data_IF_518542290738
#
_entry.id   IF_518542290738
#
_cell.length_a   1.000
_cell.length_b   1.000
_cell.length_c   1.000
_cell.angle_alpha   90.00
_cell.angle_beta   90.00
_cell.angle_gamma   90.00
#
_symmetry.space_group_name_H-M   'P 1'
#
loop_
_entity.id
_entity.type
_entity.pdbx_description
1 polymer ?
#
# COMPACT_ATOMS: atom_id res chain seq x y z
N UNK A 1 -8.66 0.45 37.43
CA UNK A 1 -8.52 1.39 36.35
C UNK A 1 -9.85 1.08 35.41
N UNK A 2 -10.47 -0.14 35.69
CA UNK A 2 -11.22 -0.55 34.72
C UNK A 2 -12.37 -0.61 35.13
N UNK A 3 -13.21 0.10 35.93
CA UNK A 3 -14.88 0.06 36.66
C UNK A 3 -15.43 0.48 35.52
N UNK A 4 -16.90 -0.19 35.07
CA UNK A 4 -18.19 -0.29 35.22
C UNK A 4 -18.33 0.91 33.72
N UNK A 5 -18.06 0.72 32.61
CA UNK A 5 -18.43 1.03 31.50
C UNK A 5 -20.08 0.61 31.64
N UNK A 6 -20.88 1.04 32.41
CA UNK A 6 -22.53 1.47 32.30
C UNK A 6 -23.75 1.49 31.36
N UNK A 7 -23.93 -0.23 30.55
CA UNK A 7 -24.25 -0.71 29.35
C UNK A 7 -25.66 -0.67 30.10
N UNK A 8 -26.08 0.08 31.22
CA UNK A 8 -27.67 -0.33 31.86
C UNK A 8 -28.61 0.76 31.61
N UNK A 9 -29.93 0.60 31.32
CA UNK A 9 -31.00 1.75 31.02
C UNK A 9 -31.17 2.97 31.44
N UNK A 10 -30.75 2.48 33.08
CA UNK A 10 -30.85 3.38 33.89
C UNK A 10 -29.83 4.50 34.18
N UNK A 11 -28.89 4.00 33.04
CA UNK A 11 -27.69 5.32 33.02
C UNK A 11 -27.57 6.28 31.66
N UNK A 12 -28.77 6.25 31.13
CA UNK A 12 -29.23 6.66 29.99
C UNK A 12 -29.02 8.27 30.35
N UNK A 13 -28.93 9.29 30.00
CA UNK A 13 -28.64 10.50 30.04
C UNK A 13 -28.76 11.33 28.84
N UNK A 14 -29.84 12.61 28.88
CA UNK A 14 -30.17 13.56 27.54
C UNK A 14 -28.59 13.41 27.00
N UNK A 15 -27.69 13.56 27.42
CA UNK A 15 -26.39 14.19 26.99
C UNK A 15 -25.47 13.05 26.19
N UNK A 16 -26.54 11.80 26.38
CA UNK A 16 -25.84 10.36 25.42
C UNK A 16 -26.54 10.54 24.32
N UNK A 17 -27.21 11.21 24.00
CA UNK A 17 -28.62 11.24 22.55
C UNK A 17 -27.83 12.03 21.84
N UNK A 18 -27.88 11.45 20.62
CA UNK A 18 -26.67 11.78 19.47
C UNK A 18 -28.25 12.50 18.55
N UNK A 19 -27.57 13.44 18.38
CA UNK A 19 -28.07 14.47 16.82
C UNK A 19 -28.78 14.40 15.58
N UNK A 20 -29.35 14.23 14.90
CA UNK A 20 -29.66 13.82 13.05
C UNK A 20 -30.69 14.25 12.81
N UNK A 21 -30.31 15.22 11.86
CA UNK A 21 -31.34 15.76 10.77
C UNK A 21 -32.62 15.05 10.33
N UNK A 22 -32.61 13.99 9.74
CA UNK A 22 -33.07 12.92 8.67
C UNK A 22 -33.08 11.70 8.95
N UNK A 23 -33.52 10.51 9.52
CA UNK A 23 -33.19 9.05 9.53
C UNK A 23 -34.63 8.93 8.95
N UNK A 24 -34.88 8.28 7.69
CA UNK A 24 -35.78 7.56 6.67
C UNK A 24 -35.00 6.30 6.61
N UNK A 25 -36.23 5.01 6.43
CA UNK A 25 -35.50 3.56 6.08
C UNK A 25 -35.84 3.88 4.35
N UNK A 26 -34.95 3.25 3.37
CA UNK A 26 -34.69 3.29 1.86
C UNK A 26 -35.16 1.49 1.82
N UNK A 27 -36.09 1.21 1.03
CA UNK A 27 -36.56 -0.31 0.38
C UNK A 27 -35.44 -0.05 -0.95
N UNK A 28 -34.75 -0.85 -0.58
CA UNK A 28 -33.72 -0.68 -2.14
C UNK A 28 -34.57 -1.06 -3.62
N UNK A 29 -33.97 -0.79 -4.58
CA UNK A 29 -34.62 -1.34 -5.93
C UNK A 29 -34.34 -2.38 -6.31
N UNK A 30 -35.22 -3.70 -6.50
CA UNK A 30 -34.68 -4.66 -7.12
C UNK A 30 -34.17 -5.65 -5.77
N UNK A 31 -34.84 -5.27 -4.47
CA UNK A 31 -34.35 -6.56 -3.19
C UNK A 31 -35.65 -5.67 -1.99
N UNK A 32 -35.61 -6.91 -1.22
CA UNK A 32 -36.75 -6.60 -0.23
C UNK A 32 -35.56 -5.91 0.92
N UNK A 33 -34.39 -5.93 0.89
CA UNK A 33 -33.87 -5.74 1.52
C UNK A 33 -33.80 -3.91 2.81
N UNK A 34 -34.32 -3.45 3.69
CA UNK A 34 -34.15 -1.98 3.81
C UNK A 34 -33.21 -1.83 4.56
N UNK A 35 -32.69 -0.17 4.50
CA UNK A 35 -32.00 0.25 4.74
C UNK A 35 -31.60 1.68 5.34
N UNK A 36 -31.79 1.95 7.07
CA UNK A 36 -31.60 3.12 7.34
C UNK A 36 -30.62 3.69 7.18
N UNK A 37 -30.79 5.09 6.64
CA UNK A 37 -30.14 6.15 6.01
C UNK A 37 -30.21 7.27 7.24
N UNK A 38 -29.34 7.63 8.10
CA UNK A 38 -29.12 8.76 8.88
C UNK A 38 -28.36 9.89 8.33
N UNK A 39 -28.98 11.09 7.89
CA UNK A 39 -27.95 12.29 7.03
C UNK A 39 -28.58 13.16 8.08
N UNK A 40 -27.38 14.65 8.20
CA UNK A 40 -27.69 15.99 8.97
C UNK A 40 -27.02 15.44 10.09
N UNK A 41 -26.10 14.48 10.47
CA UNK A 41 -25.31 14.49 11.79
C UNK A 41 -24.44 15.24 11.95
N UNK A 42 -24.34 16.27 13.04
CA UNK A 42 -23.14 17.08 13.12
C UNK A 42 -22.02 16.53 13.11
N UNK A 43 -20.95 17.34 12.44
CA UNK A 43 -19.66 16.66 12.06
C UNK A 43 -18.60 16.73 13.21
N UNK A 44 -19.76 16.63 14.33
CA UNK A 44 -18.29 16.34 16.11
C UNK A 44 -17.52 14.94 15.96
N UNK A 45 -18.01 14.03 15.36
CA UNK A 45 -17.33 12.87 14.40
C UNK A 45 -16.90 12.43 13.00
N UNK A 46 -16.31 12.72 12.49
CA UNK A 46 -16.08 12.47 10.92
C UNK A 46 -16.28 11.05 10.52
N UNK A 47 -17.39 10.54 10.70
CA UNK A 47 -17.88 8.86 10.34
C UNK A 47 -18.14 9.34 9.56
N UNK A 48 -17.40 8.18 7.70
CA UNK A 48 -18.32 8.53 6.54
C UNK A 48 -18.81 7.00 6.16
N UNK A 49 -20.11 6.71 6.32
CA UNK A 49 -20.52 5.56 5.73
C UNK A 49 -20.52 5.40 4.30
N UNK A 50 -20.29 4.14 3.69
CA UNK A 50 -19.90 3.64 1.78
C UNK A 50 -20.76 2.47 2.15
N UNK A 51 -21.92 2.12 1.44
CA UNK A 51 -22.30 1.59 1.05
C UNK A 51 -22.24 0.56 -0.02
N UNK A 52 -21.67 -0.83 -0.06
CA UNK A 52 -21.17 -1.09 -0.94
C UNK A 52 -22.66 -2.18 -1.53
N UNK A 53 -23.09 -2.30 -2.75
CA UNK A 53 -23.74 -3.40 -3.56
C UNK A 53 -23.48 -4.05 -4.52
N UNK A 54 -23.72 -5.65 -4.75
CA UNK A 54 -22.51 -6.42 -5.74
C UNK A 54 -23.67 -7.72 -6.00
N UNK A 55 -24.22 -7.98 -6.96
CA UNK A 55 -25.25 -9.15 -7.10
C UNK A 55 -23.93 -10.75 -6.82
N UNK A 56 -22.75 -10.68 -6.96
CA UNK A 56 -22.12 -11.87 -6.10
C UNK A 56 -21.75 -11.59 -4.50
N UNK A 57 -21.48 -12.18 -3.82
CA UNK A 57 -20.32 -12.12 -2.78
C UNK A 57 -18.96 -11.67 -3.29
N UNK A 58 -18.57 -12.38 -3.74
CA UNK A 58 -16.83 -12.79 -4.37
C UNK A 58 -17.01 -10.95 -4.83
N UNK A 59 -18.00 -10.66 -5.39
CA UNK A 59 -17.70 -9.28 -5.96
C UNK A 59 -17.88 -7.83 -4.70
N UNK A 60 -19.11 -8.57 -3.95
CA UNK A 60 -19.11 -7.47 -2.69
C UNK A 60 -17.37 -7.41 -1.78
N UNK A 61 -16.83 -8.64 -1.55
CA UNK A 61 -15.78 -8.68 -0.81
C UNK A 61 -14.50 -8.20 -1.39
N UNK A 62 -14.26 -7.99 -3.14
CA UNK A 62 -13.40 -7.60 -3.99
C UNK A 62 -13.91 -6.11 -3.98
N UNK A 63 -15.06 -5.76 -3.57
CA UNK A 63 -15.16 -3.49 -3.72
C UNK A 63 -14.90 -3.54 -2.28
N UNK A 64 -15.11 -4.28 -1.75
CA UNK A 64 -14.28 -4.06 0.12
C UNK A 64 -13.55 -3.80 0.09
N UNK A 65 -12.77 -4.80 -0.34
CA UNK A 65 -11.01 -4.59 -0.44
C UNK A 65 -10.68 -3.61 -1.07
N UNK A 66 -10.76 -3.33 -1.98
CA UNK A 66 -10.40 -2.23 -3.08
C UNK A 66 -10.55 -0.83 -2.98
N UNK A 67 -11.73 -0.56 -2.29
CA UNK A 67 -12.33 0.50 -1.54
C UNK A 67 -11.58 0.66 -0.05
N UNK A 68 -11.07 -0.57 0.81
CA UNK A 68 -10.31 -0.37 1.55
C UNK A 68 -8.77 0.32 1.34
N UNK A 69 -8.11 -0.52 0.26
CA UNK A 69 -6.69 0.14 -0.50
C UNK A 69 -6.63 1.28 -0.54
N UNK A 70 -7.85 1.97 -1.49
CA UNK A 70 -7.75 3.14 -2.30
C UNK A 70 -7.61 3.94 -0.87
N UNK A 71 -8.25 3.78 0.14
CA UNK A 71 -8.31 4.69 1.56
C UNK A 71 -7.54 4.81 2.27
N UNK A 72 -6.39 3.50 1.93
CA UNK A 72 -5.11 3.46 2.70
C UNK A 72 -4.52 4.10 1.45
N UNK A 73 -4.23 4.05 0.53
CA UNK A 73 -3.44 5.05 -0.26
C UNK A 73 -3.17 6.40 -0.09
N UNK A 74 -5.03 6.69 -0.40
CA UNK A 74 -5.10 8.55 0.38
C UNK A 74 -4.82 8.82 1.75
N UNK A 75 -5.12 7.70 2.73
CA UNK A 75 -4.34 7.83 4.00
C UNK A 75 -3.02 8.33 4.23
N UNK A 76 -2.15 7.24 3.42
CA UNK A 76 -0.89 7.65 3.03
C UNK A 76 -0.22 8.82 2.71
N UNK A 77 -1.07 9.08 1.84
CA UNK A 77 -0.77 10.80 1.38
C UNK A 77 -1.16 12.13 1.94
N UNK A 78 -2.12 11.70 3.09
CA UNK A 78 -2.41 12.55 4.23
C UNK A 78 -1.44 12.45 5.15
N UNK A 79 -0.95 11.29 5.45
CA UNK A 79 0.27 11.22 6.29
C UNK A 79 1.34 11.66 5.56
N UNK A 80 1.84 11.45 4.55
CA UNK A 80 3.54 11.90 3.76
C UNK A 80 2.89 12.23 2.76
N UNK A 81 3.20 13.44 2.28
CA UNK A 81 2.91 14.28 0.78
C UNK A 81 3.96 14.09 0.47
N UNK A 82 4.39 13.13 0.00
CA UNK A 82 5.71 12.72 -1.11
C UNK A 82 4.80 11.25 -2.03
N UNK A 83 4.72 11.84 -3.56
CA UNK A 83 4.80 10.81 -4.44
C UNK A 83 6.30 10.20 -5.51
N UNK A 84 6.24 9.42 -5.59
CA UNK A 84 7.30 8.91 -6.22
C UNK A 84 6.93 8.25 -7.76
N UNK A 85 7.44 7.89 -8.45
CA UNK A 85 7.38 6.91 -9.92
C UNK A 85 7.17 5.75 -9.67
N UNK A 86 6.20 5.11 -10.17
CA UNK A 86 5.34 3.62 -9.85
C UNK A 86 6.73 2.64 -10.99
N UNK A 87 6.01 1.37 -11.01
CA UNK A 87 6.92 0.84 -12.43
C UNK A 87 7.73 0.21 -11.87
N UNK A 88 8.19 0.02 -10.27
CA UNK A 88 9.91 -0.90 -10.74
C UNK A 88 10.90 0.32 -10.85
N UNK A 89 10.31 1.93 -10.97
CA UNK A 89 11.34 3.22 -11.19
C UNK A 89 11.92 3.49 -10.07
N UNK A 90 11.57 3.47 -8.70
CA UNK A 90 12.18 3.72 -7.55
C UNK A 90 12.93 2.68 -6.85
N UNK A 91 12.59 1.36 -7.45
CA UNK A 91 13.68 0.37 -6.67
C UNK A 91 14.70 0.34 -7.67
N UNK A 92 14.50 0.20 -8.64
CA UNK A 92 15.57 0.69 -9.34
C UNK A 92 16.54 1.67 -9.52
N UNK A 93 16.16 2.71 -9.07
CA UNK A 93 16.73 4.00 -8.87
C UNK A 93 17.59 3.78 -7.41
N UNK A 94 16.81 3.07 -6.74
CA UNK A 94 17.68 2.64 -4.99
C UNK A 94 18.69 1.70 -5.20
N UNK A 95 18.26 0.62 -6.24
CA UNK A 95 19.65 -0.20 -6.16
C UNK A 95 20.50 0.08 -7.04
N UNK A 96 20.74 0.86 -7.47
CA UNK A 96 21.99 1.83 -8.25
C UNK A 96 22.45 2.36 -7.78
N UNK A 97 21.86 3.43 -6.55
CA UNK A 97 22.37 4.16 -5.46
C UNK A 97 23.23 3.55 -4.46
N UNK A 98 22.57 2.27 -3.80
CA UNK A 98 23.10 1.38 -3.14
C UNK A 98 24.44 0.91 -3.70
N UNK A 99 24.32 0.24 -4.84
CA UNK A 99 25.23 0.01 -5.89
C UNK A 99 26.98 0.91 -5.48
N UNK A 100 26.52 2.30 -6.01
CA UNK A 100 27.53 2.68 -5.64
C UNK A 100 28.04 3.29 -4.21
N UNK A 101 27.37 3.05 -3.19
CA UNK A 101 27.66 3.52 -1.89
C UNK A 101 28.27 2.01 -1.98
N UNK A 102 28.04 0.84 -2.07
CA UNK A 102 28.36 -0.25 -1.74
C UNK A 102 29.99 0.01 -2.44
N UNK A 103 30.41 0.24 -3.43
CA UNK A 103 31.70 0.69 -4.34
C UNK A 103 32.72 1.33 -3.11
N UNK A 104 31.97 2.64 -2.55
CA UNK A 104 33.19 3.47 -1.68
C UNK A 104 33.13 2.76 0.00
N UNK A 105 32.29 1.54 0.14
CA UNK A 105 32.64 0.86 1.29
C UNK A 105 34.07 -0.69 1.68
N UNK A 106 34.76 -0.09 2.39
CA UNK A 106 35.45 -1.56 2.47
C UNK A 106 35.09 -2.85 2.78
N UNK A 107 35.52 -3.84 2.56
CA UNK A 107 35.15 -5.06 3.75
C UNK A 107 34.03 -5.96 3.30
N UNK A 108 33.26 -6.58 4.21
CA UNK A 108 32.18 -7.29 3.98
C UNK A 108 30.56 -6.19 4.10
N UNK A 109 30.99 -5.56 4.73
CA UNK A 109 29.94 -4.51 4.43
C UNK A 109 29.21 -3.91 2.88
N UNK A 110 30.61 -3.53 2.11
CA UNK A 110 30.60 -3.67 0.80
C UNK A 110 29.31 -4.70 -0.03
N UNK A 111 29.76 -6.15 0.31
CA UNK A 111 28.97 -7.22 -0.21
C UNK A 111 27.89 -7.37 0.65
N UNK A 112 27.48 -7.10 1.53
CA UNK A 112 25.97 -7.03 1.91
C UNK A 112 25.66 -5.94 1.42
N UNK A 113 25.76 -4.75 0.95
CA UNK A 113 25.15 -3.45 0.39
C UNK A 113 24.83 -4.19 -0.70
N UNK A 114 26.04 -4.61 -1.99
CA UNK A 114 25.79 -4.94 -3.20
C UNK A 114 24.59 -5.78 -3.35
N UNK A 115 24.55 -7.07 -2.83
CA UNK A 115 23.23 -7.89 -2.14
C UNK A 115 22.07 -7.55 -1.68
N UNK A 116 22.19 -6.57 -0.90
CA UNK A 116 20.88 -5.71 -0.78
C UNK A 116 20.58 -4.93 -2.06
N UNK A 117 21.36 -4.76 -2.71
CA UNK A 117 20.98 -3.68 -3.33
C UNK A 117 20.27 -4.69 -4.87
N UNK A 118 20.98 -5.71 -5.53
CA UNK A 118 20.27 -6.58 -6.19
C UNK A 118 18.99 -7.51 -5.48
N UNK A 119 18.99 -7.42 -4.78
CA UNK A 119 17.35 -8.30 -3.93
C UNK A 119 16.24 -7.19 -4.25
N UNK A 120 16.90 -5.55 -4.45
CA UNK A 120 15.59 -4.39 -4.78
C UNK A 120 15.05 -4.92 -5.81
N UNK A 121 15.84 -5.49 -7.22
CA UNK A 121 15.50 -5.83 -8.46
C UNK A 121 14.40 -7.11 -8.58
N UNK A 122 14.08 -7.63 -7.80
CA UNK A 122 12.99 -9.08 -7.72
C UNK A 122 11.80 -8.01 -8.20
N UNK A 123 11.19 -6.64 -7.70
CA UNK A 123 10.39 -6.74 -8.06
C UNK A 123 10.13 -5.54 -9.58
N UNK A 124 10.98 -5.18 -10.02
CA UNK A 124 10.90 -4.82 -11.47
C UNK A 124 10.86 -6.36 -12.25
N UNK A 125 11.66 -6.94 -12.12
CA UNK A 125 12.25 -8.13 -12.81
C UNK A 125 10.57 -8.93 -12.39
N UNK A 126 9.48 -8.95 -11.19
CA UNK A 126 8.89 -9.75 -11.17
C UNK A 126 7.45 -8.90 -11.82
N UNK A 127 7.43 -7.92 -12.11
CA UNK A 127 7.01 -7.10 -12.69
C UNK A 127 6.95 -7.25 -14.29
N UNK A 128 8.22 -7.06 -14.91
CA UNK A 128 8.42 -7.91 -15.97
C UNK A 128 8.27 -9.33 -16.32
N UNK A 129 8.17 -9.97 -15.71
CA UNK A 129 7.87 -11.30 -15.96
C UNK A 129 6.21 -11.63 -16.32
N UNK A 130 5.29 -10.99 -15.11
CA UNK A 130 4.13 -10.80 -14.70
C UNK A 130 3.58 -10.09 -16.22
N UNK A 131 4.30 -9.27 -17.42
CA UNK A 131 4.16 -8.79 -17.88
C UNK A 131 3.99 -9.50 -19.20
N UNK A 132 4.68 -10.47 -19.24
CA UNK A 132 5.30 -11.40 -20.47
C UNK A 132 6.02 -10.88 -21.15
N UNK A 133 7.39 -10.07 -20.01
CA UNK A 133 8.38 -9.35 -21.23
C UNK A 133 9.54 -10.27 -20.84
N UNK A 134 10.51 -10.23 -21.37
CA UNK A 134 11.79 -10.56 -21.10
C UNK A 134 12.50 -9.86 -19.66
N UNK A 135 12.55 -10.44 -18.76
CA UNK A 135 12.72 -9.88 -17.19
C UNK A 135 14.19 -9.04 -17.79
N UNK A 136 14.96 -10.26 -17.81
CA UNK A 136 16.63 -9.83 -18.28
C UNK A 136 17.20 -8.83 -18.89
N UNK A 137 16.38 -8.30 -19.92
CA UNK A 137 16.81 -8.17 -21.17
C UNK A 137 15.87 -6.49 -20.76
N UNK A 138 14.21 -6.28 -20.18
CA UNK A 138 13.67 -5.38 -19.20
C UNK A 138 14.58 -4.42 -18.25
N UNK A 139 14.92 -5.42 -17.11
CA UNK A 139 15.35 -4.87 -16.09
C UNK A 139 16.97 -3.88 -16.42
N UNK A 140 17.29 -4.65 -17.39
CA UNK A 140 19.05 -4.13 -18.07
C UNK A 140 18.81 -2.98 -18.63
N UNK A 141 18.07 -2.93 -19.78
CA UNK A 141 17.43 -1.37 -20.41
C UNK A 141 16.71 -0.53 -19.28
N UNK A 142 16.58 -0.90 -18.59
CA UNK A 142 16.06 0.10 -17.34
C UNK A 142 16.59 0.62 -16.40
N UNK A 143 17.78 -0.11 -16.39
CA UNK A 143 19.18 0.66 -15.55
C UNK A 143 20.07 1.43 -15.97
N UNK A 144 20.21 1.07 -17.51
CA UNK A 144 20.98 1.94 -18.40
C UNK A 144 20.47 3.21 -18.33
N UNK A 145 18.82 3.48 -18.48
CA UNK A 145 18.32 4.98 -18.81
C UNK A 145 18.03 5.53 -17.26
N UNK A 146 18.27 4.47 -15.99
CA UNK A 146 18.67 5.47 -14.69
C UNK A 146 19.77 5.94 -14.54
N UNK A 147 20.81 5.45 -15.51
CA UNK A 147 21.72 5.58 -15.03
C UNK A 147 22.52 7.45 -15.78
N UNK A 148 21.79 7.41 -17.00
CA UNK A 148 21.60 8.74 -17.23
C UNK A 148 20.64 9.59 -16.80
N UNK A 149 20.41 9.20 -15.66
CA UNK A 149 19.74 10.22 -14.84
C UNK A 149 17.73 10.91 -15.18
N UNK A 150 17.94 9.64 -15.99
CA UNK A 150 16.35 9.79 -16.06
C UNK A 150 15.58 8.44 -14.97
N UNK A 151 15.19 8.81 -13.71
CA UNK A 151 14.74 8.43 -12.92
C UNK A 151 13.15 8.38 -12.59
N UNK A 152 12.98 8.76 -13.88
CA UNK A 152 11.26 8.49 -13.45
C UNK A 152 10.93 7.39 -14.41
N UNK A 153 11.59 6.39 -15.62
CA UNK A 153 11.82 5.40 -16.40
C UNK A 153 11.35 4.54 -15.52
N UNK A 154 10.60 3.55 -15.77
CA UNK A 154 9.97 2.49 -15.36
C UNK A 154 9.24 1.59 -16.42
N UNK A 155 8.67 0.29 -15.88
CA UNK A 155 8.14 -0.69 -16.77
C UNK A 155 6.80 -0.14 -17.00
N UNK A 156 6.36 0.51 -18.11
CA UNK A 156 5.07 -0.04 -18.62
C UNK A 156 4.28 -1.44 -19.11
N UNK A 157 3.60 -1.94 -18.11
CA UNK A 157 3.16 -3.27 -18.39
C UNK A 157 1.83 -2.93 -19.37
N UNK A 158 1.01 -1.81 -19.70
CA UNK A 158 0.21 -1.93 -20.98
C UNK A 158 0.61 -1.83 -21.63
N UNK A 159 1.80 -1.21 -22.16
CA UNK A 159 2.38 -1.34 -23.95
C UNK A 159 3.59 -2.06 -23.83
N UNK A 160 4.29 -2.71 -22.44
CA UNK A 160 5.20 -3.88 -22.67
C UNK A 160 6.72 -3.14 -22.62
N UNK A 161 6.83 -2.07 -22.59
CA UNK A 161 7.93 -0.87 -23.00
C UNK A 161 8.68 0.19 -21.90
N UNK A 162 9.26 0.50 -21.36
CA UNK A 162 10.14 1.35 -20.71
C UNK A 162 9.40 2.55 -20.98
N UNK A 163 9.07 3.18 -20.19
CA UNK A 163 8.43 4.78 -20.63
C UNK A 163 8.62 5.74 -19.26
N UNK A 164 8.48 7.27 -19.07
CA UNK A 164 8.61 7.88 -18.04
C UNK A 164 7.21 7.48 -17.40
N UNK A 165 7.20 6.93 -15.88
CA UNK A 165 5.75 6.56 -15.33
C UNK A 165 4.91 7.76 -15.09
N UNK A 166 5.87 9.23 -15.07
CA UNK A 166 5.38 10.21 -13.89
C UNK A 166 4.26 10.75 -15.43
N UNK A 167 4.70 10.74 -16.67
CA UNK A 167 3.72 11.44 -17.54
C UNK A 167 2.84 10.40 -17.69
N UNK A 168 2.86 9.31 -17.29
CA UNK A 168 1.64 7.88 -17.89
C UNK A 168 1.23 7.96 -16.37
N UNK A 169 0.94 8.58 -15.42
CA UNK A 169 -0.06 8.93 -14.36
C UNK A 169 -0.16 7.18 -13.25
N UNK A 170 1.43 6.62 -13.93
CA UNK A 170 1.62 5.64 -12.90
C UNK A 170 2.84 6.37 -11.54
N UNK A 171 1.72 6.48 -10.35
CA UNK A 171 2.89 7.16 -9.33
C UNK A 171 2.22 6.57 -8.09
N UNK A 172 3.12 6.59 -7.10
CA UNK A 172 2.54 5.45 -6.09
C UNK A 172 3.08 6.55 -4.71
N UNK A 173 2.54 5.99 -3.84
CA UNK A 173 3.10 7.03 -2.51
C UNK A 173 4.61 6.62 -1.76
N UNK A 174 4.95 7.43 -1.39
CA UNK A 174 6.62 7.69 -1.01
C UNK A 174 6.42 6.40 0.97
N UNK A 175 5.38 6.76 1.14
CA UNK A 175 5.32 6.24 2.49
C UNK A 175 5.01 4.58 2.39
N UNK A 176 4.83 4.34 0.91
CA UNK A 176 4.06 2.64 0.56
C UNK A 176 5.52 2.05 0.53
N UNK A 177 6.46 2.36 -0.18
CA UNK A 177 7.42 2.07 -0.34
C UNK A 177 8.31 2.04 0.81
N UNK A 178 8.36 3.23 1.41
CA UNK A 178 9.12 3.51 2.77
C UNK A 178 9.04 2.21 3.64
N UNK A 179 7.85 2.35 4.28
CA UNK A 179 7.04 1.04 5.11
C UNK A 179 7.88 -0.47 4.65
N UNK A 180 7.44 -0.69 3.41
CA UNK A 180 7.65 -1.96 2.83
C UNK A 180 9.28 -2.36 3.10
N UNK A 181 10.12 -1.94 2.50
CA UNK A 181 11.38 -1.80 2.62
C UNK A 181 12.15 -1.75 4.41
N UNK A 182 11.47 -1.12 4.86
CA UNK A 182 11.64 -0.90 6.61
C UNK A 182 11.47 -1.92 7.01
N UNK A 183 9.99 -2.68 6.90
CA UNK A 183 9.38 -3.75 7.51
C UNK A 183 9.64 -4.93 6.87
N UNK A 184 10.61 -5.26 5.68
CA UNK A 184 11.01 -6.39 5.38
C UNK A 184 12.23 -6.49 5.70
N UNK A 185 12.77 -5.37 5.79
CA UNK A 185 14.24 -5.15 6.40
C UNK A 185 14.34 -5.33 7.97
N UNK A 186 13.47 -5.17 8.88
CA UNK A 186 13.54 -5.48 10.19
C UNK A 186 12.88 -7.19 10.32
N UNK A 187 12.31 -7.64 9.70
CA UNK A 187 11.43 -9.21 9.46
C UNK A 187 13.09 -9.44 9.26
N UNK A 188 13.77 -9.72 8.08
CA UNK A 188 15.18 -10.29 7.93
C UNK A 188 16.36 -10.07 8.56
N UNK A 189 16.13 -9.47 9.28
CA UNK A 189 17.49 -9.04 10.00
C UNK A 189 16.74 -9.71 12.01
N UNK A 190 15.45 -9.80 11.77
CA UNK A 190 14.93 -10.71 13.14
C UNK A 190 15.36 -12.40 12.76
N UNK A 191 14.89 -12.76 11.70
CA UNK A 191 15.14 -13.42 10.90
C UNK A 191 16.45 -14.24 10.67
N UNK A 192 17.42 -13.60 10.91
CA UNK A 192 18.93 -13.48 10.72
C UNK A 192 19.62 -14.05 11.82
N UNK A 193 18.56 -13.31 12.40
CA UNK A 193 19.35 -13.10 14.48
C UNK A 193 18.89 -14.48 15.31
N UNK A 194 18.42 -15.79 14.34
CA UNK A 194 17.51 -16.93 14.99
C UNK A 194 19.09 -17.66 14.80
N UNK A 195 19.44 -18.30 15.55
CA UNK A 195 20.79 -19.14 15.90
C UNK A 195 20.23 -20.66 16.00
N UNK A 196 18.89 -20.60 16.71
CA UNK A 196 18.68 -22.36 16.76
C UNK A 196 16.94 -22.07 17.23
N UNK A 197 16.32 -23.05 16.60
CA UNK A 197 15.15 -23.67 16.69
C UNK A 197 14.37 -24.43 16.96
N UNK A 198 14.08 -25.03 18.67
CA UNK A 198 13.79 -25.79 19.27
C UNK A 198 12.44 -26.25 18.48
N UNK A 199 11.71 -27.52 18.44
CA UNK A 199 10.58 -27.86 17.89
C UNK A 199 10.04 -28.20 18.84
N UNK A 200 9.26 -27.94 20.18
CA UNK A 200 8.41 -29.00 20.63
C UNK A 200 7.15 -28.98 20.05
N UNK A 201 6.30 -30.57 20.36
CA UNK A 201 5.41 -31.08 20.17
C UNK A 201 4.16 -31.21 21.20
#
# INVERSE_FOLDING_TARGET
MWEDRKTQVDSLDPAKLGTAQLVHEISMPGSSQKVVKVTGVPRKNASVTILVRGSNKLVLEEADRSLHDALCVVRSLVKKRYLISGGGSAEVEACLKLSDIAKTKPGSVGFCLSAFADALEVVPYTLAENAGLNPIHIVTQLRKRHRVAEADAGINVKHGCIGNMYTLNVVQPLLVNTCAIHLATECICMILKIDDLVLVR
#
